data_IF_951239398274
#
_entry.id   IF_951239398274
#
_cell.length_a   1.000
_cell.length_b   1.000
_cell.length_c   1.000
_cell.angle_alpha   90.00
_cell.angle_beta   90.00
_cell.angle_gamma   90.00
#
_symmetry.space_group_name_H-M   'P 1'
#
loop_
_entity.id
_entity.type
_entity.pdbx_description
1 polymer ?
#
# COMPACT_ATOMS: atom_id res chain seq x y z
N UNK A 1 26.11 -14.40 42.44
CA UNK A 1 25.01 -14.50 41.92
C UNK A 1 24.54 -13.66 40.75
N UNK A 2 25.08 -12.29 40.81
CA UNK A 2 24.51 -11.15 40.02
C UNK A 2 25.16 -11.61 38.60
N UNK A 3 26.42 -12.09 37.90
CA UNK A 3 26.67 -12.64 36.43
C UNK A 3 25.85 -13.92 36.24
N UNK A 4 25.62 -14.83 36.84
CA UNK A 4 24.79 -15.90 37.08
C UNK A 4 23.95 -15.17 35.75
N UNK A 5 22.95 -14.66 36.53
CA UNK A 5 21.65 -13.93 36.44
C UNK A 5 21.90 -13.22 35.00
N UNK A 6 22.76 -12.27 34.70
CA UNK A 6 23.11 -11.62 33.60
C UNK A 6 23.56 -12.62 32.38
N UNK A 7 24.56 -13.60 32.67
CA UNK A 7 24.52 -14.46 31.90
C UNK A 7 23.55 -15.18 31.28
N UNK A 8 22.21 -15.65 32.02
CA UNK A 8 21.00 -16.54 31.42
C UNK A 8 20.65 -15.45 30.85
N UNK A 9 20.32 -14.00 31.20
CA UNK A 9 19.78 -13.00 30.47
C UNK A 9 20.28 -13.18 29.60
N UNK A 10 21.44 -12.57 29.58
CA UNK A 10 22.29 -12.39 27.95
C UNK A 10 21.86 -13.70 26.66
N UNK A 11 21.71 -14.98 27.28
CA UNK A 11 22.08 -15.66 26.72
C UNK A 11 20.44 -15.88 25.87
N UNK A 12 19.31 -15.81 26.67
CA UNK A 12 17.89 -15.41 26.46
C UNK A 12 17.64 -13.98 25.75
N UNK A 13 18.37 -13.26 26.00
CA UNK A 13 18.44 -12.13 24.94
C UNK A 13 18.82 -12.58 23.15
N UNK A 14 19.79 -13.49 23.57
CA UNK A 14 20.31 -14.15 22.11
C UNK A 14 19.97 -14.76 21.22
N UNK A 15 18.79 -15.71 21.58
CA UNK A 15 18.28 -16.63 21.36
C UNK A 15 16.87 -15.97 21.28
N UNK A 16 16.46 -14.93 21.57
CA UNK A 16 15.25 -14.14 21.31
C UNK A 16 15.25 -13.71 20.32
N UNK A 17 16.49 -12.61 20.20
CA UNK A 17 17.31 -12.29 18.87
C UNK A 17 17.18 -12.74 17.21
N UNK A 18 17.52 -13.95 17.19
CA UNK A 18 17.72 -14.75 16.28
C UNK A 18 16.46 -15.48 15.86
N UNK A 19 15.60 -16.21 17.05
CA UNK A 19 14.57 -16.41 16.78
C UNK A 19 13.49 -15.60 15.87
N UNK A 20 13.66 -13.92 15.63
CA UNK A 20 12.52 -13.33 15.65
C UNK A 20 12.38 -12.98 14.27
N UNK A 21 11.14 -13.10 13.37
CA UNK A 21 10.77 -12.91 12.23
C UNK A 21 11.26 -11.39 11.36
N UNK A 22 10.56 -10.99 12.78
CA UNK A 22 10.39 -9.36 12.22
C UNK A 22 12.10 -8.84 12.37
N UNK A 23 12.90 -7.86 11.52
CA UNK A 23 14.21 -7.82 11.46
C UNK A 23 14.21 -6.47 12.74
N UNK A 24 13.47 -5.93 13.00
CA UNK A 24 13.26 -4.91 13.76
C UNK A 24 13.73 -5.09 15.12
N UNK A 25 12.35 -6.24 15.69
CA UNK A 25 13.15 -6.70 16.94
C UNK A 25 14.28 -8.01 17.18
N UNK A 26 14.35 -8.48 15.94
CA UNK A 26 16.23 -9.07 15.89
C UNK A 26 17.12 -7.95 16.63
N UNK A 27 17.01 -7.10 15.50
CA UNK A 27 18.05 -5.73 16.16
C UNK A 27 17.73 -5.03 17.69
N UNK A 28 16.38 -4.72 17.89
CA UNK A 28 16.47 -4.10 19.57
C UNK A 28 16.84 -5.60 20.29
N UNK A 29 16.91 -6.78 20.20
CA UNK A 29 17.02 -8.08 20.87
C UNK A 29 18.70 -7.83 20.78
N UNK A 30 18.88 -7.82 19.53
CA UNK A 30 20.41 -7.46 19.64
C UNK A 30 21.31 -6.47 20.90
N UNK A 31 20.53 -5.31 20.75
CA UNK A 31 21.15 -4.40 21.12
C UNK A 31 20.79 -4.72 22.91
N UNK A 32 19.93 -5.14 23.35
CA UNK A 32 19.12 -5.10 24.65
C UNK A 32 20.15 -6.87 25.11
N UNK A 33 21.12 -7.40 24.06
CA UNK A 33 21.98 -8.36 24.89
C UNK A 33 23.35 -7.99 24.93
N UNK A 34 23.64 -6.49 24.29
CA UNK A 34 25.05 -6.26 24.26
C UNK A 34 24.90 -5.46 25.66
N UNK A 35 23.84 -4.58 25.49
CA UNK A 35 23.58 -4.05 27.21
C UNK A 35 23.46 -4.85 28.40
N UNK A 36 23.05 -5.81 28.44
CA UNK A 36 23.13 -6.80 29.41
C UNK A 36 24.26 -7.08 29.06
N UNK A 37 25.55 -7.47 27.90
CA UNK A 37 27.03 -8.24 28.23
C UNK A 37 27.61 -6.98 29.17
N UNK A 38 27.35 -5.69 28.83
CA UNK A 38 27.62 -4.34 29.47
C UNK A 38 27.73 -4.33 31.26
N UNK A 39 26.45 -5.20 31.24
CA UNK A 39 26.25 -4.88 32.95
C UNK A 39 26.91 -6.08 33.48
N UNK A 40 27.10 -7.23 32.39
CA UNK A 40 27.81 -8.60 33.68
C UNK A 40 29.74 -8.08 32.97
N UNK A 41 29.95 -7.72 32.74
CA UNK A 41 31.30 -7.06 32.55
C UNK A 41 31.54 -6.34 33.75
N UNK A 42 30.38 -5.00 33.95
CA UNK A 42 30.64 -4.69 35.37
C UNK A 42 31.13 -5.25 36.40
N UNK A 43 29.70 -6.21 36.72
CA UNK A 43 29.97 -7.28 37.53
C UNK A 43 31.06 -8.08 37.99
N UNK A 44 31.86 -8.36 36.50
CA UNK A 44 33.12 -9.03 36.64
C UNK A 44 34.17 -7.98 37.05
N UNK A 45 34.07 -6.90 37.27
CA UNK A 45 35.33 -5.62 37.17
C UNK A 45 36.00 -5.47 36.67
N UNK A 46 35.36 -5.41 35.19
CA UNK A 46 35.93 -5.22 34.03
C UNK A 46 35.16 -3.99 33.50
N UNK A 47 35.39 -2.78 34.15
CA UNK A 47 34.85 -1.39 33.81
C UNK A 47 35.26 -0.88 32.13
N UNK A 48 36.33 -0.99 31.62
CA UNK A 48 36.64 -0.38 30.30
C UNK A 48 36.40 -1.54 29.46
N UNK A 49 35.75 -2.33 29.56
CA UNK A 49 35.41 -3.36 28.48
C UNK A 49 33.47 -3.15 28.66
N UNK A 50 33.21 -3.11 29.72
CA UNK A 50 31.82 -2.44 29.94
C UNK A 50 31.46 -1.39 28.77
N UNK A 51 32.07 -0.06 29.28
CA UNK A 51 32.14 0.72 28.50
C UNK A 51 31.96 0.87 27.23
N UNK A 52 32.81 0.30 26.61
CA UNK A 52 33.40 -0.07 25.11
C UNK A 52 32.32 -1.10 24.33
N UNK A 53 31.73 -1.99 25.12
CA UNK A 53 30.38 -2.97 24.60
C UNK A 53 29.07 -1.83 24.83
N UNK A 54 28.86 -0.93 25.78
CA UNK A 54 27.60 -0.09 25.67
C UNK A 54 28.25 0.83 24.61
N UNK A 55 29.09 1.64 24.31
CA UNK A 55 29.11 2.79 23.48
C UNK A 55 28.94 2.10 21.78
N UNK A 56 29.88 1.04 21.34
CA UNK A 56 30.15 0.13 20.28
C UNK A 56 29.01 -0.83 19.99
N UNK A 57 28.87 -1.73 20.85
CA UNK A 57 27.83 -2.90 20.91
C UNK A 57 26.05 -2.52 21.06
N UNK A 58 25.85 -1.83 21.44
CA UNK A 58 24.75 -1.54 22.00
C UNK A 58 24.14 -0.12 21.56
N UNK A 59 25.22 1.18 21.29
CA UNK A 59 25.11 2.22 20.77
C UNK A 59 25.27 2.51 18.98
N UNK A 60 26.40 1.85 18.74
CA UNK A 60 26.88 2.40 17.45
C UNK A 60 26.16 1.10 16.43
N UNK A 61 26.14 0.20 16.62
CA UNK A 61 26.11 -1.15 16.06
C UNK A 61 24.59 -0.91 15.97
N UNK A 62 23.76 -1.17 16.92
CA UNK A 62 22.22 -1.02 17.13
C UNK A 62 21.93 -0.02 16.22
N UNK A 63 22.34 1.67 16.43
CA UNK A 63 21.54 2.34 15.27
C UNK A 63 22.58 2.45 14.14
N UNK A 64 23.50 1.59 13.75
CA UNK A 64 23.71 1.36 12.41
C UNK A 64 22.93 0.55 11.80
N UNK A 65 22.24 -0.41 12.68
CA UNK A 65 21.20 -1.72 12.39
C UNK A 65 20.05 -0.72 11.93
N UNK A 66 19.61 -0.05 12.69
CA UNK A 66 18.42 0.63 12.80
C UNK A 66 18.22 1.72 11.21
N UNK A 67 19.10 2.18 11.29
CA UNK A 67 19.60 3.33 10.26
C UNK A 67 19.84 2.76 8.80
N UNK A 68 20.36 1.73 8.31
CA UNK A 68 20.67 0.24 7.42
C UNK A 68 18.90 -0.26 7.20
N UNK A 69 18.45 -0.39 8.36
CA UNK A 69 16.65 -0.87 8.00
C UNK A 69 15.87 -0.12 7.70
N UNK A 70 15.66 1.19 7.84
CA UNK A 70 15.21 2.24 7.60
C UNK A 70 15.18 2.77 5.91
N UNK A 71 16.83 2.59 5.50
CA UNK A 71 17.27 2.75 4.18
C UNK A 71 16.89 1.30 3.34
N UNK A 72 16.68 0.24 3.99
CA UNK A 72 17.25 -1.03 2.91
C UNK A 72 15.43 -1.29 2.77
N UNK A 73 14.53 -1.22 3.24
CA UNK A 73 13.17 -1.84 3.12
C UNK A 73 12.60 -1.51 1.86
N UNK A 74 12.09 -2.42 1.40
CA UNK A 74 11.15 -2.40 -0.08
C UNK A 74 9.86 -2.08 0.83
N UNK A 75 9.36 -1.05 -0.32
CA UNK A 75 7.85 -0.48 -0.48
C UNK A 75 7.40 -1.43 -1.12
N UNK A 76 6.39 -2.64 -0.47
CA UNK A 76 5.59 -4.09 -1.80
C UNK A 76 4.31 -2.57 -1.81
N UNK A 77 4.04 -2.69 -3.40
CA UNK A 77 2.22 -2.71 -3.48
C UNK A 77 1.83 -3.54 -4.32
N UNK A 78 1.02 -4.03 -3.78
CA UNK A 78 -0.03 -4.94 -4.59
C UNK A 78 -0.94 -3.87 -5.29
N UNK A 79 -1.24 -4.22 -6.56
CA UNK A 79 -1.94 -3.23 -7.58
C UNK A 79 -2.40 -4.13 -8.37
N UNK A 80 -3.88 -3.65 -9.14
CA UNK A 80 -4.41 -4.11 -9.98
C UNK A 80 -4.34 -2.59 -11.39
N UNK A 81 -3.85 -3.51 -12.68
CA UNK A 81 -4.43 -2.48 -13.87
C UNK A 81 -5.33 -1.84 -13.71
N UNK A 82 -5.38 -0.31 -14.19
CA UNK A 82 -6.39 0.76 -14.12
C UNK A 82 -5.72 1.75 -15.47
N UNK A 83 -5.77 1.80 -16.45
CA UNK A 83 -5.35 2.91 -17.47
C UNK A 83 -6.55 4.05 -16.99
N UNK A 84 -5.46 5.62 -17.26
CA UNK A 84 -4.27 5.63 -16.94
C UNK A 84 -3.93 5.91 -15.34
N UNK A 85 -4.26 5.75 -14.44
CA UNK A 85 -3.38 5.67 -13.59
C UNK A 85 -2.16 5.18 -12.96
N UNK A 86 -2.49 3.24 -13.39
CA UNK A 86 -1.45 2.57 -13.35
C UNK A 86 -1.60 1.52 -14.15
N UNK A 87 -0.83 0.87 -14.78
CA UNK A 87 -0.94 0.26 -16.05
C UNK A 87 0.46 -0.03 -16.51
N UNK A 88 0.80 -1.48 -17.01
CA UNK A 88 2.06 -2.04 -18.10
C UNK A 88 2.21 -1.63 -19.49
N UNK A 89 2.82 -1.20 -19.70
CA UNK A 89 3.63 -0.86 -21.34
C UNK A 89 4.43 -1.54 -21.66
N UNK A 90 4.61 -3.12 -22.03
CA UNK A 90 5.23 -3.75 -22.29
C UNK A 90 5.81 -3.84 -21.35
N UNK A 91 7.58 -3.77 -21.04
CA UNK A 91 8.14 -4.37 -19.82
C UNK A 91 8.28 -2.92 -18.47
N UNK A 92 7.69 -1.71 -19.25
CA UNK A 92 7.84 -0.78 -18.00
C UNK A 92 6.12 -0.58 -17.73
N UNK A 93 6.62 -0.21 -16.85
CA UNK A 93 5.38 0.55 -15.43
C UNK A 93 5.36 2.13 -15.55
N UNK A 94 3.79 2.51 -16.32
CA UNK A 94 3.41 3.96 -16.03
C UNK A 94 1.93 4.58 -15.75
N UNK A 95 1.82 5.48 -15.77
CA UNK A 95 0.64 5.86 -14.89
C UNK A 95 0.58 7.32 -13.75
N UNK A 96 -0.34 7.68 -13.49
CA UNK A 96 -0.27 8.98 -12.77
C UNK A 96 0.00 8.20 -11.16
N UNK A 97 -0.38 6.95 -10.74
CA UNK A 97 -0.38 6.52 -9.85
C UNK A 97 1.10 6.02 -9.81
N UNK A 98 1.63 5.39 -10.81
CA UNK A 98 3.00 4.95 -10.94
C UNK A 98 3.99 6.08 -10.52
N UNK A 99 3.94 7.21 -10.87
CA UNK A 99 4.82 8.33 -10.72
C UNK A 99 4.30 8.88 -9.33
N UNK A 100 3.41 9.06 -8.62
CA UNK A 100 3.44 9.15 -7.12
C UNK A 100 4.36 7.96 -6.35
N UNK A 101 4.23 6.88 -6.80
CA UNK A 101 4.90 6.02 -5.90
C UNK A 101 5.82 5.54 -6.29
N UNK A 102 6.45 6.31 -7.20
CA UNK A 102 8.16 6.32 -7.62
C UNK A 102 8.73 7.36 -6.57
N UNK A 103 8.05 8.65 -6.65
CA UNK A 103 8.65 9.55 -5.97
C UNK A 103 8.40 9.00 -4.73
N UNK A 104 7.34 8.76 -4.06
CA UNK A 104 6.93 8.25 -2.54
C UNK A 104 7.92 7.19 -2.21
N UNK A 105 8.08 6.02 -3.07
CA UNK A 105 9.49 5.29 -2.52
C UNK A 105 10.91 6.05 -2.12
N UNK A 106 11.25 7.35 -3.04
CA UNK A 106 12.13 7.89 -3.46
C UNK A 106 12.32 8.66 -1.43
N UNK A 107 11.08 9.48 -1.63
CA UNK A 107 11.00 9.99 -0.13
C UNK A 107 11.39 9.22 1.32
N UNK A 108 10.75 7.49 1.07
CA UNK A 108 10.64 7.43 2.17
C UNK A 108 12.29 6.70 2.09
N UNK A 109 13.01 6.65 1.15
CA UNK A 109 14.37 5.83 0.87
C UNK A 109 14.26 3.99 0.79
N UNK A 110 12.91 3.98 0.25
CA UNK A 110 12.55 2.46 0.18
C UNK A 110 12.78 2.04 -1.50
N UNK A 111 13.49 0.70 -1.96
CA UNK A 111 12.84 0.43 -2.87
C UNK A 111 11.44 0.15 -3.31
N UNK A 112 11.17 0.51 -4.50
CA UNK A 112 9.27 0.25 -5.10
C UNK A 112 9.23 -1.21 -6.06
N UNK A 113 8.65 -1.78 -4.99
CA UNK A 113 8.59 -3.30 -5.90
C UNK A 113 6.59 -3.07 -5.96
N UNK A 114 6.23 -3.84 -7.26
CA UNK A 114 5.02 -3.66 -7.64
C UNK A 114 4.64 -5.13 -7.93
N UNK A 115 3.64 -5.58 -6.89
CA UNK A 115 2.85 -7.18 -7.24
C UNK A 115 1.67 -6.66 -8.02
N UNK A 116 1.32 -7.50 -9.47
CA UNK A 116 0.59 -7.17 -9.64
C UNK A 116 -0.67 -8.25 -9.32
N UNK A 117 -1.64 -8.06 -8.96
CA UNK A 117 -2.67 -9.21 -8.54
C UNK A 117 -4.34 -8.31 -8.45
N UNK A 118 -4.84 -9.51 -8.62
CA UNK A 118 -6.75 -9.33 -8.75
C UNK A 118 -7.13 -8.25 -7.63
N UNK A 119 -7.83 -7.31 -7.81
CA UNK A 119 -8.38 -6.06 -6.85
C UNK A 119 -8.75 -6.56 -5.34
N UNK A 120 -9.69 -8.14 -5.87
CA UNK A 120 -10.09 -8.74 -4.71
C UNK A 120 -9.20 -9.19 -3.42
N UNK A 121 -8.00 -9.65 -3.68
CA UNK A 121 -6.97 -9.65 -2.96
C UNK A 121 -6.08 -8.90 -2.46
N UNK A 122 -5.79 -7.79 -3.25
CA UNK A 122 -5.24 -6.71 -2.61
C UNK A 122 -5.73 -6.17 -1.12
N UNK A 123 -6.72 -6.58 -0.49
CA UNK A 123 -7.05 -6.03 1.22
C UNK A 123 -6.58 -7.53 1.94
N UNK A 124 -6.72 -8.76 1.19
CA UNK A 124 -5.92 -10.04 1.74
C UNK A 124 -4.53 -9.62 2.09
N UNK A 125 -3.73 -9.74 1.07
CA UNK A 125 -2.55 -9.17 1.35
C UNK A 125 -1.92 -7.75 2.00
N UNK A 126 -2.41 -6.89 2.31
CA UNK A 126 -2.79 -5.92 2.99
C UNK A 126 -2.40 -6.42 4.63
N UNK A 127 -3.40 -6.80 4.65
CA UNK A 127 -3.86 -7.86 6.06
C UNK A 127 -3.03 -8.38 6.69
N UNK A 128 -2.32 -9.21 5.62
CA UNK A 128 -1.03 -10.13 5.47
C UNK A 128 0.40 -9.99 5.70
N UNK A 129 0.56 -8.54 6.22
CA UNK A 129 1.62 -7.82 5.73
C UNK A 129 2.68 -8.33 4.40
N UNK A 130 2.03 -9.10 3.76
CA UNK A 130 2.54 -8.92 2.59
C UNK A 130 2.93 -7.43 1.33
N UNK A 131 1.90 -6.89 1.39
CA UNK A 131 2.07 -5.75 1.04
C UNK A 131 1.92 -4.72 2.15
N UNK A 132 2.39 -3.35 1.34
CA UNK A 132 2.30 -1.81 2.41
C UNK A 132 1.28 -1.25 1.69
N UNK A 133 1.13 -1.22 0.54
CA UNK A 133 0.16 -0.26 -0.28
C UNK A 133 -0.43 -1.29 -1.08
N UNK A 134 -1.90 -0.87 -1.31
CA UNK A 134 -2.46 -1.09 -2.47
C UNK A 134 -2.77 0.17 -3.06
N UNK A 135 -3.04 0.14 -4.67
CA UNK A 135 -2.81 0.47 -6.02
C UNK A 135 -4.05 0.19 -7.15
N UNK A 136 -3.97 1.42 -7.69
CA UNK A 136 -4.55 0.30 -9.49
C UNK A 136 -6.26 1.05 -9.43
N UNK A 137 -6.66 2.39 -8.87
CA UNK A 137 -7.44 3.10 -9.01
C UNK A 137 -8.60 2.74 -7.70
N UNK A 138 -7.90 2.68 -6.20
CA UNK A 138 -9.14 2.68 -5.43
C UNK A 138 -9.52 3.52 -4.77
N UNK A 139 -11.39 2.92 -4.67
CA UNK A 139 -12.54 4.28 -4.04
C UNK A 139 -12.65 3.68 -2.81
N UNK A 140 -12.30 4.03 -1.77
CA UNK A 140 -12.66 3.86 -0.58
C UNK A 140 -15.09 4.06 -0.27
N UNK A 141 -14.07 2.33 0.53
CA UNK A 141 -15.97 1.87 0.68
C UNK A 141 -15.80 1.34 1.83
N UNK A 142 -16.79 1.21 2.48
CA UNK A 142 -17.39 0.65 4.13
C UNK A 142 -16.98 -0.16 4.59
N UNK A 143 -16.86 -1.20 3.71
CA UNK A 143 -16.61 -2.81 3.45
C UNK A 143 -14.96 -2.94 3.80
N UNK A 144 -13.95 -2.36 3.36
CA UNK A 144 -12.47 -2.69 3.34
C UNK A 144 -11.93 -2.06 4.84
N UNK A 145 -11.77 -3.42 5.53
CA UNK A 145 -10.91 -2.95 6.78
C UNK A 145 -9.35 -2.60 6.08
N UNK A 146 -9.17 -1.98 5.55
CA UNK A 146 -7.92 -0.81 5.11
C UNK A 146 -8.13 0.88 5.51
N UNK A 147 -6.77 1.26 5.86
CA UNK A 147 -6.93 2.84 5.29
C UNK A 147 -7.38 3.20 4.24
N UNK A 148 -7.78 4.35 4.40
CA UNK A 148 -7.27 5.14 2.64
C UNK A 148 -6.44 6.41 2.81
N UNK A 149 -5.46 6.63 1.99
CA UNK A 149 -4.88 7.99 2.05
C UNK A 149 -5.98 9.15 1.58
N UNK A 150 -5.30 10.68 1.16
CA UNK A 150 -6.27 11.50 1.01
C UNK A 150 -6.66 11.19 -0.68
N UNK A 151 -7.61 11.40 -1.10
CA UNK A 151 -7.98 11.19 -2.92
C UNK A 151 -7.04 12.24 -3.58
N UNK A 152 -6.41 11.23 -4.42
CA UNK A 152 -5.23 12.04 -5.63
C UNK A 152 -6.00 12.07 -7.07
N UNK A 153 -6.97 12.01 -7.43
CA UNK A 153 -7.97 11.70 -8.50
C UNK A 153 -9.30 11.59 -7.92
N UNK A 154 -9.73 12.97 -8.32
CA UNK A 154 -11.47 12.94 -7.89
C UNK A 154 -11.73 12.39 -8.99
N UNK A 155 -13.25 11.69 -8.42
CA UNK A 155 -13.54 10.85 -9.30
C UNK A 155 -15.43 10.40 -9.04
N UNK A 156 -16.33 9.99 -9.91
CA UNK A 156 -17.65 9.46 -9.56
C UNK A 156 -18.14 8.29 -9.40
N UNK A 157 -18.65 7.62 -9.18
CA UNK A 157 -19.44 6.10 -8.97
C UNK A 157 -20.67 6.97 -9.96
N UNK A 158 -20.60 5.86 -10.89
CA UNK A 158 -21.76 6.15 -11.92
C UNK A 158 -22.57 4.95 -12.58
N UNK A 159 -23.82 5.06 -12.51
CA UNK A 159 -24.55 3.69 -12.87
C UNK A 159 -24.67 3.76 -14.10
N UNK A 160 -24.40 3.63 -14.99
CA UNK A 160 -24.43 3.37 -16.72
C UNK A 160 -25.86 2.40 -16.94
N UNK A 161 -26.08 3.01 -17.93
CA UNK A 161 -27.73 1.96 -18.24
C UNK A 161 -27.57 2.15 -19.95
N UNK A 162 -27.26 0.92 -20.12
CA UNK A 162 -27.85 0.82 -21.73
C UNK A 162 -28.95 -0.31 -22.60
N UNK A 163 -29.76 -0.50 -21.75
CA UNK A 163 -31.09 -0.94 -21.54
C UNK A 163 -31.35 -1.48 -20.42
N UNK A 164 -33.33 -1.95 -20.40
CA UNK A 164 -33.38 -2.43 -19.17
C UNK A 164 -32.99 -3.52 -18.60
N UNK A 165 -32.42 -3.94 -17.57
CA UNK A 165 -32.12 -5.30 -17.06
C UNK A 165 -31.75 -5.07 -15.66
N UNK A 166 -30.80 -6.44 -15.11
CA UNK A 166 -30.15 -6.05 -13.60
C UNK A 166 -29.15 -5.29 -13.82
N UNK A 167 -28.60 -4.64 -12.63
CA UNK A 167 -27.22 -3.83 -12.57
C UNK A 167 -26.10 -5.10 -12.20
N UNK A 168 -25.07 -4.79 -12.90
CA UNK A 168 -23.61 -5.49 -12.84
C UNK A 168 -22.80 -4.58 -12.34
N UNK A 169 -21.84 -5.15 -10.94
CA UNK A 169 -20.42 -4.63 -11.53
C UNK A 169 -19.37 -5.10 -10.58
N UNK A 170 -18.32 -4.88 -10.15
CA UNK A 170 -17.20 -5.67 -9.97
C UNK A 170 -17.03 -6.48 -8.47
N UNK A 171 -16.96 -7.55 -8.24
CA UNK A 171 -16.36 -7.65 -6.88
C UNK A 171 -15.79 -7.19 -6.29
N UNK A 172 -15.81 -6.87 -5.19
CA UNK A 172 -14.87 -6.12 -4.23
C UNK A 172 -15.07 -4.35 -4.45
N UNK A 173 -15.80 -3.62 -5.45
CA UNK A 173 -15.85 -2.74 -5.73
C UNK A 173 -16.98 -1.58 -5.33
N UNK A 174 -16.77 -0.51 -5.17
CA UNK A 174 -18.14 0.30 -4.61
C UNK A 174 -18.96 0.36 -5.68
N UNK A 175 -20.42 0.36 -4.87
CA UNK A 175 -21.83 0.22 -5.93
C UNK A 175 -21.49 -1.42 -6.20
N UNK A 176 -20.93 -2.31 -5.53
CA UNK A 176 -21.50 -3.82 -5.39
C UNK A 176 -23.04 -3.91 -4.96
N UNK A 177 -23.12 -3.11 -3.90
CA UNK A 177 -24.29 -3.07 -3.20
C UNK A 177 -25.29 -2.97 -3.97
N UNK A 178 -25.36 -2.27 -5.14
CA UNK A 178 -26.50 -1.49 -6.15
C UNK A 178 -27.03 -2.73 -7.00
N UNK A 179 -25.46 -3.66 -7.08
CA UNK A 179 -25.55 -4.52 -8.36
C UNK A 179 -26.42 -5.83 -8.40
N UNK A 180 -26.70 -6.49 -9.16
CA UNK A 180 -27.79 -7.57 -8.44
C UNK A 180 -26.67 -8.82 -9.37
N UNK A 181 -25.78 -8.37 -10.28
CA UNK A 181 -24.74 -9.67 -10.84
C UNK A 181 -23.56 -8.92 -10.08
N UNK A 182 -22.32 -10.00 -9.98
CA UNK A 182 -20.68 -9.57 -9.72
C UNK A 182 -20.05 -10.12 -10.70
N UNK A 183 -18.87 -9.34 -11.19
CA UNK A 183 -18.12 -10.11 -12.23
C UNK A 183 -16.48 -9.94 -11.35
N UNK A 184 -15.87 -10.48 -11.90
CA UNK A 184 -14.18 -10.70 -11.22
C UNK A 184 -13.42 -9.27 -12.14
N UNK A 185 -13.85 -9.13 -12.74
CA UNK A 185 -13.06 -7.87 -13.65
C UNK A 185 -13.92 -6.55 -14.61
N UNK A 186 -13.32 -5.94 -15.09
CA UNK A 186 -13.89 -4.90 -15.60
C UNK A 186 -14.19 -5.12 -16.94
N UNK A 187 -13.22 -6.18 -17.28
CA UNK A 187 -13.29 -6.78 -18.76
C UNK A 187 -14.64 -7.94 -18.94
N UNK A 188 -14.66 -8.58 -17.81
CA UNK A 188 -15.97 -9.21 -17.74
C UNK A 188 -16.71 -8.55 -17.38
N UNK A 189 -17.47 -7.63 -17.02
CA UNK A 189 -18.31 -6.67 -16.39
C UNK A 189 -18.59 -6.30 -17.69
N UNK A 190 -17.53 -5.73 -19.40
CA UNK A 190 -18.00 -4.95 -19.86
C UNK A 190 -18.59 -5.57 -21.31
N UNK A 191 -17.69 -7.36 -20.82
CA UNK A 191 -18.41 -8.29 -21.94
C UNK A 191 -20.11 -8.91 -21.45
N UNK A 192 -20.41 -8.90 -20.33
CA UNK A 192 -21.68 -9.01 -19.96
C UNK A 192 -22.64 -7.89 -20.45
N UNK A 193 -22.49 -6.45 -20.19
CA UNK A 193 -22.84 -6.24 -20.92
C UNK A 193 -23.29 -5.42 -22.08
N UNK A 194 -22.33 -5.88 -23.03
CA UNK A 194 -22.31 -5.77 -24.41
C UNK A 194 -23.01 -6.90 -25.07
N UNK A 195 -22.74 -8.31 -24.28
CA UNK A 195 -24.07 -9.21 -24.62
C UNK A 195 -25.67 -9.40 -24.58
N UNK A 196 -26.11 -7.94 -23.77
CA UNK A 196 -26.99 -7.77 -23.18
C UNK A 196 -27.68 -8.60 -21.63
N UNK A 197 -26.15 -9.48 -21.33
CA UNK A 197 -26.84 -10.37 -20.10
C UNK A 197 -27.09 -9.45 -18.95
N UNK A 198 -26.78 -8.13 -19.24
CA UNK A 198 -27.56 -7.39 -18.02
C UNK A 198 -28.15 -5.54 -18.55
N UNK A 199 -28.76 -4.89 -18.02
CA UNK A 199 -28.75 -3.81 -18.59
C UNK A 199 -28.23 -2.56 -18.39
N UNK A 200 -27.24 -2.45 -17.22
CA UNK A 200 -26.51 -1.46 -16.93
C UNK A 200 -25.16 -2.03 -16.04
N UNK A 201 -24.54 -1.12 -15.44
CA UNK A 201 -23.38 -1.24 -14.81
C UNK A 201 -23.06 -0.38 -13.56
N UNK A 202 -22.77 -0.62 -12.95
CA UNK A 202 -21.79 0.41 -11.53
C UNK A 202 -20.70 0.59 -11.74
N UNK A 203 -19.85 1.73 -12.09
CA UNK A 203 -18.58 1.67 -12.48
C UNK A 203 -17.81 3.26 -11.88
N UNK A 204 -16.39 3.23 -12.15
CA UNK A 204 -16.27 4.86 -11.96
C UNK A 204 -15.86 5.78 -13.16
N UNK A 205 -16.22 6.87 -13.04
CA UNK A 205 -16.27 7.86 -14.64
C UNK A 205 -14.81 7.38 -15.51
N UNK A 206 -13.52 6.77 -15.12
CA UNK A 206 -12.37 6.62 -15.51
C UNK A 206 -12.92 5.06 -16.52
N UNK A 207 -13.32 4.66 -15.71
CA UNK A 207 -13.54 3.47 -16.58
C UNK A 207 -14.63 3.53 -17.61
N UNK A 208 -15.88 4.24 -17.60
CA UNK A 208 -16.86 4.57 -18.42
C UNK A 208 -15.97 5.17 -19.13
N UNK A 209 -15.47 6.21 -19.60
CA UNK A 209 -14.47 7.08 -20.28
C UNK A 209 -13.83 5.87 -21.18
N UNK A 210 -12.85 4.84 -20.41
CA UNK A 210 -12.05 4.09 -20.84
C UNK A 210 -12.84 3.55 -21.93
N UNK A 211 -14.07 2.58 -21.62
CA UNK A 211 -15.41 1.66 -22.18
C UNK A 211 -15.69 2.54 -23.95
N UNK A 212 -15.93 3.92 -23.41
CA UNK A 212 -16.74 4.60 -24.22
C UNK A 212 -15.47 5.21 -25.81
N UNK A 213 -13.77 5.11 -24.93
CA UNK A 213 -13.23 5.53 -26.01
C UNK A 213 -12.48 4.31 -26.53
N UNK A 214 -12.50 2.78 -26.32
CA UNK A 214 -12.39 1.75 -27.14
C UNK A 214 -13.61 1.12 -27.86
N UNK A 215 -15.20 1.99 -27.82
CA UNK A 215 -15.69 1.89 -28.55
C UNK A 215 -16.65 0.82 -27.98
N UNK A 216 -16.78 0.01 -26.77
CA UNK A 216 -16.95 -0.90 -25.79
C UNK A 216 -18.16 -0.58 -25.50
N UNK A 217 -18.94 0.65 -25.33
CA UNK A 217 -20.43 1.20 -25.01
C UNK A 217 -20.44 2.71 -25.73
N UNK A 218 -21.69 2.55 -26.35
CA UNK A 218 -22.00 3.63 -27.24
C UNK A 218 -21.93 4.72 -26.14
N UNK A 219 -21.98 6.45 -26.96
CA UNK A 219 -22.79 7.56 -25.82
C UNK A 219 -23.71 7.93 -25.39
N UNK A 220 -24.93 6.58 -26.07
CA UNK A 220 -26.27 6.60 -26.31
C UNK A 220 -26.99 6.34 -24.50
N UNK A 221 -26.10 5.68 -23.91
CA UNK A 221 -26.56 5.01 -22.43
C UNK A 221 -26.57 6.52 -21.39
N UNK A 222 -28.02 6.19 -20.86
CA UNK A 222 -28.27 7.30 -19.72
C UNK A 222 -26.93 6.97 -18.26
N UNK A 223 -26.22 7.78 -18.08
CA UNK A 223 -25.41 7.87 -16.95
C UNK A 223 -25.45 8.91 -16.10
N UNK A 224 -25.93 8.38 -14.86
CA UNK A 224 -26.67 9.23 -13.56
C UNK A 224 -25.02 9.02 -12.47
N UNK A 225 -24.94 9.89 -12.06
CA UNK A 225 -24.25 10.09 -10.87
C UNK A 225 -24.50 9.28 -9.58
N UNK A 226 -24.04 8.48 -8.68
CA UNK A 226 -24.51 7.83 -7.45
C UNK A 226 -23.71 8.84 -7.06
N UNK A 227 -22.50 8.72 -6.42
CA UNK A 227 -21.80 9.65 -5.51
C UNK A 227 -20.20 10.03 -6.16
N UNK A 228 -19.96 11.39 -5.55
CA UNK A 228 -18.64 11.80 -5.51
C UNK A 228 -17.84 11.19 -4.36
N UNK A 229 -16.25 10.65 -5.38
CA UNK A 229 -15.18 10.23 -4.97
C UNK A 229 -13.98 10.16 -5.23
N UNK A 230 -12.92 9.49 -4.56
CA UNK A 230 -11.73 10.15 -5.76
C UNK A 230 -10.97 8.61 -4.97
N UNK A 231 -9.92 8.30 -5.75
CA UNK A 231 -9.10 7.52 -6.12
C UNK A 231 -7.67 7.68 -4.86
N UNK A 232 -7.94 6.48 -4.38
CA UNK A 232 -6.60 7.03 -2.78
C UNK A 232 -5.97 5.51 -2.95
N UNK A 233 -4.69 5.45 -1.89
CA UNK A 233 -4.30 4.16 -2.30
C UNK A 233 -4.76 3.71 -0.78
N UNK A 234 -4.68 1.94 -0.48
CA UNK A 234 -5.17 1.63 0.41
C UNK A 234 -3.66 1.41 1.13
N UNK A 235 -3.73 1.57 2.13
CA UNK A 235 -2.72 1.38 3.31
C UNK A 235 -2.89 0.04 4.52
N UNK A 236 -2.01 -1.00 4.56
CA UNK A 236 -1.90 -1.90 5.40
C UNK A 236 -2.12 -1.32 6.95
N UNK A 237 -3.06 -2.20 7.39
CA UNK A 237 -3.77 -1.78 9.04
C UNK A 237 -2.81 -1.58 9.89
N UNK A 238 -1.93 -2.18 10.09
CA UNK A 238 -0.81 -1.93 11.10
C UNK A 238 0.57 -1.28 10.48
N UNK A 239 0.43 -0.19 9.23
CA UNK A 239 1.24 0.40 9.13
C UNK A 239 0.73 1.94 9.05
N UNK A 240 0.93 2.41 10.49
CA UNK A 240 0.42 4.18 11.17
C UNK A 240 1.37 4.50 10.54
N UNK A 241 2.70 4.49 10.33
CA UNK A 241 3.59 5.46 10.26
C UNK A 241 3.71 6.18 8.59
N UNK A 242 3.73 4.85 7.92
CA UNK A 242 3.59 4.84 6.51
C UNK A 242 2.48 5.28 6.03
N UNK A 243 1.38 5.16 6.75
CA UNK A 243 -0.17 6.16 5.69
C UNK A 243 0.29 7.40 6.34
N UNK A 244 0.97 8.08 7.75
CA UNK A 244 0.84 9.45 8.05
C UNK A 244 2.58 9.79 7.16
N UNK A 245 3.02 9.32 6.79
CA UNK A 245 4.36 9.61 5.56
C UNK A 245 3.84 9.48 4.63
N UNK A 246 2.82 9.20 4.21
CA UNK A 246 2.12 9.08 2.75
C UNK A 246 1.22 10.59 3.04
N UNK A 247 0.55 10.42 3.92
CA UNK A 247 -0.45 11.67 3.55
C UNK A 247 0.55 13.41 4.12
N UNK A 248 1.52 13.18 4.60
CA UNK A 248 2.68 13.85 4.46
C UNK A 248 3.06 14.38 3.03
N UNK A 249 3.32 13.23 2.33
CA UNK A 249 4.53 13.72 0.91
C UNK A 249 2.89 14.20 0.18
N UNK A 250 1.53 13.49 0.34
CA UNK A 250 1.01 13.69 -0.83
C UNK A 250 0.44 15.01 -0.66
N UNK A 251 0.49 15.88 0.91
CA UNK A 251 0.00 17.00 0.87
C UNK A 251 1.45 18.21 0.57
N UNK A 252 2.61 17.96 0.37
CA UNK A 252 3.44 18.48 0.18
C UNK A 252 3.43 18.40 -1.39
N UNK A 253 3.32 17.45 -2.17
CA UNK A 253 2.98 17.15 -3.78
C UNK A 253 1.44 18.05 -4.26
N UNK A 254 0.58 18.62 -3.49
CA UNK A 254 -0.12 19.33 -3.65
C UNK A 254 -0.41 20.62 -3.56
N UNK A 255 0.67 21.12 -2.38
CA UNK A 255 1.10 22.12 -2.21
C UNK A 255 2.18 22.78 -3.47
N UNK A 256 3.03 21.80 -3.62
CA UNK A 256 3.36 22.05 -4.89
C UNK A 256 3.24 22.30 -6.47
N UNK A 257 1.85 22.10 -6.48
CA UNK A 257 1.57 22.10 -7.35
C UNK A 257 1.65 20.75 -8.46
N UNK A 258 2.25 19.55 -8.15
CA UNK A 258 2.83 18.48 -8.96
C UNK A 258 1.88 17.72 -9.28
N UNK A 259 0.85 17.65 -7.83
CA UNK A 259 -0.53 16.77 -7.85
C UNK A 259 -1.39 17.11 -9.10
N UNK A 260 -1.82 18.38 -9.47
CA UNK A 260 -2.26 19.15 -10.19
C UNK A 260 -1.32 18.96 -11.97
N UNK A 261 -0.23 18.65 -11.76
CA UNK A 261 0.34 18.70 -13.03
C UNK A 261 0.36 17.47 -13.80
N UNK A 262 0.67 16.39 -12.47
CA UNK A 262 0.21 14.71 -13.40
C UNK A 262 -1.43 14.61 -13.60
N UNK A 263 -1.92 14.93 -12.84
CA UNK A 263 -3.48 15.07 -13.51
C UNK A 263 -3.81 15.78 -14.47
N UNK A 264 -3.38 16.48 -14.90
CA UNK A 264 -3.30 17.19 -16.63
C UNK A 264 -2.89 16.45 -17.23
N UNK A 265 -1.40 15.74 -17.12
CA UNK A 265 -0.64 15.09 -18.05
C UNK A 265 -1.59 13.57 -18.25
N UNK A 266 -2.05 13.05 -17.08
CA UNK A 266 -2.41 11.75 -17.39
C UNK A 266 -4.21 11.96 -18.08
N UNK A 267 -4.81 12.54 -17.54
CA UNK A 267 -6.20 12.87 -17.55
C UNK A 267 -6.99 13.72 -17.93
N UNK A 268 -5.83 14.70 -18.74
CA UNK A 268 -6.24 16.35 -19.46
C UNK A 268 -6.91 17.55 -18.94
#
# INVERSE_FOLDING_TARGET
MTAVILSALAFGLALFALTQRRLLWGVLGVGAHSLTLAGLYLALSAPDVALTEAAVGFGLVTLTYLLALRRTGKLVVAACPLYPLLYQEGERIAGLEWEILERFARWCHRDLEIVWVPRREIPRLLHAGEAHLGAGGFLPGPEERVRFSRPIVPTKLVCLRLQEGPLGAVAGEPGQELATATYEDAGELARALLRGEIGGAVVDLLRQREWQLHRLISHEGSSATLEEKGFAFAVAPDEEELWKSLEEFLAALEKAGVLEQLRRRYLG
#
